data_IF_414535370228
#
_entry.id   IF_414535370228
#
_cell.length_a   1.000
_cell.length_b   1.000
_cell.length_c   1.000
_cell.angle_alpha   90.00
_cell.angle_beta   90.00
_cell.angle_gamma   90.00
#
_symmetry.space_group_name_H-M   'P 1'
#
loop_
_entity.id
_entity.type
_entity.pdbx_description
1 polymer ?
#
# COMPACT_ATOMS: atom_id res chain seq x y z
N UNK A 1 13.71 0.75 -10.48
CA UNK A 1 14.62 1.85 -10.42
C UNK A 1 15.18 2.45 -9.17
N UNK A 2 15.00 3.74 -8.68
CA UNK A 2 15.27 4.15 -7.73
C UNK A 2 14.79 3.43 -5.95
N UNK A 3 13.52 3.36 -6.39
CA UNK A 3 12.56 2.98 -5.05
C UNK A 3 13.11 1.40 -4.53
N UNK A 4 13.29 0.70 -5.57
CA UNK A 4 13.80 -0.76 -5.04
C UNK A 4 15.00 -0.66 -4.45
N UNK A 5 16.31 0.03 -4.72
CA UNK A 5 17.32 0.14 -4.04
C UNK A 5 17.14 0.89 -2.66
N UNK A 6 16.39 1.82 -2.76
CA UNK A 6 15.91 2.40 -1.74
C UNK A 6 15.34 1.41 -0.79
N UNK A 7 14.44 0.50 -0.99
CA UNK A 7 13.95 0.00 -0.19
C UNK A 7 14.74 -1.13 0.42
N UNK A 8 15.81 -1.95 -0.48
CA UNK A 8 16.66 -3.11 -0.58
C UNK A 8 17.30 -2.51 0.60
N UNK A 9 18.47 -0.94 0.63
CA UNK A 9 19.20 -0.57 1.32
C UNK A 9 18.80 -0.21 2.94
N UNK A 10 17.43 0.01 3.00
CA UNK A 10 16.78 -0.08 4.19
C UNK A 10 16.90 -1.10 4.90
N UNK A 11 16.26 -2.24 4.48
CA UNK A 11 15.97 -3.60 4.80
C UNK A 11 16.87 -3.99 5.28
N UNK A 12 18.04 -4.25 4.30
CA UNK A 12 19.35 -4.94 4.77
C UNK A 12 20.64 -4.56 4.77
N UNK A 13 20.86 -2.99 4.86
CA UNK A 13 21.66 -2.45 5.40
C UNK A 13 21.15 -2.04 6.97
N UNK A 14 20.18 -0.80 6.89
CA UNK A 14 19.37 -0.36 8.37
C UNK A 14 18.81 -0.94 8.71
N UNK A 15 18.64 -2.12 8.35
CA UNK A 15 17.77 -2.95 9.14
C UNK A 15 16.26 -2.67 10.19
N UNK A 16 15.84 -1.97 8.85
CA UNK A 16 14.63 -1.15 9.22
C UNK A 16 13.66 -2.59 8.99
N UNK A 17 12.38 -2.26 10.16
CA UNK A 17 11.21 -3.49 10.61
C UNK A 17 10.14 -2.96 10.44
N UNK A 18 9.78 -1.94 10.57
CA UNK A 18 8.57 -1.08 10.07
C UNK A 18 8.60 -0.06 8.64
N UNK A 19 7.71 -0.50 7.32
CA UNK A 19 7.76 0.00 6.33
C UNK A 19 6.41 0.84 6.09
N UNK A 20 6.34 2.00 6.06
CA UNK A 20 5.00 3.11 5.57
C UNK A 20 5.13 3.17 4.44
N UNK A 21 4.13 2.52 3.59
CA UNK A 21 3.18 3.38 2.82
C UNK A 21 2.21 4.57 2.73
N UNK A 22 2.27 5.95 2.58
CA UNK A 22 1.98 6.67 3.20
C UNK A 22 0.54 7.17 1.37
N UNK A 23 -0.01 7.33 1.97
CA UNK A 23 -1.26 8.17 0.50
C UNK A 23 -1.42 9.82 1.62
N UNK A 24 -2.07 10.84 0.72
CA UNK A 24 -2.43 11.73 1.44
C UNK A 24 -3.70 12.56 0.40
N UNK A 25 -4.28 13.23 1.20
CA UNK A 25 -5.59 14.18 0.39
C UNK A 25 -4.84 14.65 -1.01
N UNK A 26 -5.45 15.37 -2.02
CA UNK A 26 -5.01 16.06 -2.96
C UNK A 26 -4.14 15.65 -3.73
N UNK A 27 -3.41 14.48 -3.67
CA UNK A 27 -2.69 14.03 -4.23
C UNK A 27 -2.94 14.41 -6.14
N UNK A 28 -1.87 15.03 -6.65
CA UNK A 28 -2.08 15.55 -8.10
C UNK A 28 -2.21 14.04 -8.91
N UNK A 29 -0.94 13.69 -8.99
CA UNK A 29 -0.79 11.97 -9.23
C UNK A 29 -2.39 10.92 -9.28
N UNK A 30 -2.92 10.82 -8.06
CA UNK A 30 -4.19 10.35 -8.15
C UNK A 30 -5.34 10.93 -8.56
N UNK A 31 -5.65 12.72 -8.83
CA UNK A 31 -6.60 13.37 -9.52
C UNK A 31 -6.20 13.12 -11.21
N UNK A 32 -4.97 12.78 -11.25
CA UNK A 32 -4.92 12.83 -12.95
C UNK A 32 -5.70 11.41 -12.96
N UNK A 33 -5.42 10.60 -12.51
CA UNK A 33 -6.07 9.01 -12.71
C UNK A 33 -7.41 8.79 -12.61
N UNK A 34 -7.89 9.83 -11.79
CA UNK A 34 -9.17 9.60 -11.56
C UNK A 34 -9.77 10.36 -12.48
N UNK A 35 -9.44 11.34 -13.39
CA UNK A 35 -9.82 12.51 -14.06
C UNK A 35 -9.53 11.72 -15.72
N UNK A 36 -8.41 10.91 -15.47
CA UNK A 36 -7.62 10.02 -16.72
C UNK A 36 -7.50 11.08 -17.67
N UNK A 37 -6.67 12.29 -17.16
CA UNK A 37 -6.07 13.26 -17.46
C UNK A 37 -5.00 13.12 -19.06
N UNK A 38 -4.83 13.78 -19.61
CA UNK A 38 -4.14 13.54 -20.59
C UNK A 38 -2.52 14.13 -20.44
N UNK A 39 -2.20 12.90 -20.63
CA UNK A 39 -0.93 13.16 -20.19
C UNK A 39 0.48 12.36 -21.44
N UNK A 40 0.05 12.72 -22.89
CA UNK A 40 0.99 12.42 -23.65
C UNK A 40 2.11 13.27 -23.45
N UNK A 41 1.87 14.56 -23.44
CA UNK A 41 3.14 15.68 -23.00
C UNK A 41 3.98 15.31 -22.10
N UNK A 42 3.76 13.86 -21.25
CA UNK A 42 4.49 13.84 -20.27
C UNK A 42 4.47 12.02 -19.90
N UNK A 43 5.12 11.62 -21.08
CA UNK A 43 5.05 10.12 -21.36
C UNK A 43 5.95 9.26 -19.90
N UNK A 44 6.79 9.88 -19.06
CA UNK A 44 7.20 9.49 -18.26
C UNK A 44 6.83 9.68 -16.74
N UNK A 45 5.96 10.67 -16.96
CA UNK A 45 4.84 10.60 -15.85
C UNK A 45 3.59 9.42 -16.00
N UNK A 46 3.00 9.53 -17.54
CA UNK A 46 2.52 8.17 -17.76
C UNK A 46 2.55 6.87 -17.25
N UNK A 47 3.87 6.67 -17.71
CA UNK A 47 4.67 5.54 -17.40
C UNK A 47 5.00 5.01 -16.42
N UNK A 48 4.89 6.19 -15.24
CA UNK A 48 4.98 5.65 -13.52
C UNK A 48 3.78 5.33 -13.20
N UNK A 49 2.43 6.31 -13.51
CA UNK A 49 1.41 5.95 -13.19
C UNK A 49 0.39 4.94 -13.34
N UNK A 50 1.10 4.09 -14.39
CA UNK A 50 0.91 2.68 -14.64
C UNK A 50 1.20 1.65 -13.75
N UNK A 51 2.18 1.57 -12.35
CA UNK A 51 1.78 1.30 -10.86
C UNK A 51 1.08 1.45 -10.58
N UNK A 52 -0.31 2.37 -10.75
CA UNK A 52 -1.38 2.53 -9.85
C UNK A 52 -2.52 2.59 -10.39
N UNK A 53 -2.43 1.67 -11.79
CA UNK A 53 -3.87 1.51 -12.44
C UNK A 53 -4.58 0.18 -11.60
N UNK A 54 -4.00 -0.37 -10.75
CA UNK A 54 -4.84 -1.49 -9.99
C UNK A 54 -5.79 -0.32 -8.86
N UNK A 55 -5.23 0.11 -8.43
CA UNK A 55 -6.27 0.57 -8.05
C UNK A 55 -7.07 1.57 -8.65
N UNK A 56 -6.79 2.21 -9.63
CA UNK A 56 -7.98 2.73 -10.84
C UNK A 56 -9.13 1.85 -11.58
N UNK A 57 -8.46 0.58 -11.34
CA UNK A 57 -9.48 -0.43 -12.06
C UNK A 57 -10.45 -1.26 -10.61
N UNK A 58 -10.01 -1.29 -9.46
CA UNK A 58 -10.67 -1.40 -8.01
C UNK A 58 -11.77 -0.01 -7.81
N UNK A 59 -11.09 0.98 -7.99
CA UNK A 59 -12.07 2.09 -8.12
C UNK A 59 -13.50 2.15 -9.22
N UNK A 60 -12.71 1.90 -10.12
CA UNK A 60 -14.30 2.06 -11.33
C UNK A 60 -14.91 0.51 -11.06
N UNK A 61 -14.70 -0.24 -10.68
CA UNK A 61 -15.27 -1.64 -10.58
C UNK A 61 -15.91 -1.84 -9.20
N UNK A 62 -16.12 -1.72 -8.37
CA UNK A 62 -15.93 -1.64 -6.80
C UNK A 62 -16.75 -0.76 -6.12
N UNK A 63 -16.74 0.84 -6.65
CA UNK A 63 -17.22 2.08 -6.04
C UNK A 63 -18.36 2.23 -6.87
N UNK A 64 -19.20 3.01 -6.04
CA UNK A 64 -20.72 4.00 -7.16
C UNK A 64 -20.12 4.63 -8.07
N UNK A 65 -20.46 5.06 -9.18
CA UNK A 65 -20.00 5.74 -10.76
C UNK A 65 -20.52 7.42 -9.92
N UNK A 66 -21.94 7.49 -9.28
CA UNK A 66 -22.04 9.01 -8.69
C UNK A 66 -21.47 9.45 -7.58
N UNK A 67 -20.52 9.22 -6.94
CA UNK A 67 -19.71 9.87 -5.92
C UNK A 67 -19.34 10.42 -6.55
N UNK A 68 -19.29 12.32 -5.51
CA UNK A 68 -18.41 13.10 -6.00
C UNK A 68 -17.01 12.82 -6.09
N UNK A 69 -16.47 14.24 -7.10
CA UNK A 69 -14.75 14.14 -7.31
C UNK A 69 -13.85 14.29 -5.61
N UNK A 70 -14.62 14.85 -4.76
CA UNK A 70 -13.56 14.63 -3.68
C UNK A 70 -13.80 13.05 -3.06
N UNK A 71 -15.06 12.42 -3.19
CA UNK A 71 -14.66 11.38 -2.43
C UNK A 71 -13.91 9.53 -3.60
N UNK A 72 -14.04 10.25 -4.97
CA UNK A 72 -13.32 9.61 -6.24
C UNK A 72 -11.92 9.30 -5.70
N UNK A 73 -11.84 10.86 -5.43
CA UNK A 73 -9.98 10.96 -5.46
C UNK A 73 -9.49 10.79 -3.97
N UNK A 74 -10.36 10.93 -3.13
CA UNK A 74 -9.94 10.05 -1.71
C UNK A 74 -10.27 8.88 -1.71
N UNK A 75 -11.35 7.84 -2.31
CA UNK A 75 -10.79 6.78 -2.80
C UNK A 75 -9.54 6.41 -3.59
N UNK A 76 -9.12 6.73 -4.80
CA UNK A 76 -8.03 6.16 -5.13
C UNK A 76 -6.98 6.65 -4.49
N UNK A 77 -6.54 7.72 -3.94
CA UNK A 77 -5.65 7.17 -3.01
C UNK A 77 -5.39 6.63 -1.73
N UNK A 78 -6.43 6.03 -1.26
CA UNK A 78 -6.59 4.76 -0.40
C UNK A 78 -6.55 3.64 -1.06
N UNK A 79 -7.12 3.38 -2.31
CA UNK A 79 -6.86 2.36 -3.10
C UNK A 79 -5.61 2.05 -4.04
N UNK A 80 -4.70 3.46 -3.70
CA UNK A 80 -3.39 3.62 -4.41
C UNK A 80 -2.34 2.74 -2.89
N UNK A 81 -2.67 3.12 -1.78
CA UNK A 81 -1.61 2.59 -0.70
C UNK A 81 -1.94 1.21 -0.78
N UNK A 82 -2.98 0.60 -1.22
CA UNK A 82 -3.30 -1.01 -0.78
C UNK A 82 -2.63 -1.59 -2.24
N UNK A 83 -2.41 -1.14 -3.37
CA UNK A 83 -1.89 -1.46 -4.47
C UNK A 83 -0.49 -1.48 -4.07
N UNK A 84 0.50 -0.21 -3.56
CA UNK A 84 1.85 0.54 -3.64
C UNK A 84 2.26 -1.05 -2.21
N UNK A 85 1.13 -1.34 -1.52
CA UNK A 85 1.54 -2.55 -0.49
C UNK A 85 2.07 -4.14 -1.04
N UNK A 86 1.08 -4.24 -1.95
CA UNK A 86 1.10 -5.31 -2.39
C UNK A 86 2.36 -5.34 -3.79
N UNK A 87 2.68 -4.44 -3.84
CA UNK A 87 3.91 -4.60 -4.66
C UNK A 87 5.15 -4.60 -4.20
N UNK A 88 5.16 -3.77 -2.63
CA UNK A 88 6.05 -3.86 -1.47
C UNK A 88 6.19 -5.04 -1.61
N UNK A 89 5.24 -6.21 -0.68
CA UNK A 89 5.16 -7.57 -0.43
C UNK A 89 6.19 -8.43 -1.45
N UNK A 90 6.14 -8.13 -2.97
CA UNK A 90 6.71 -8.98 -3.62
C UNK A 90 8.32 -8.44 -3.69
N UNK A 91 8.93 -7.19 -3.33
CA UNK A 91 9.95 -7.09 -3.39
C UNK A 91 10.59 -7.84 -2.09
N UNK A 92 11.98 -8.28 -2.98
CA UNK A 92 12.63 -8.94 -2.52
C UNK A 92 13.00 -9.18 -1.61
N UNK A 93 13.56 -8.08 -0.26
CA UNK A 93 14.37 -8.40 0.54
C UNK A 93 13.16 -8.19 1.65
N UNK A 94 11.88 -7.33 1.11
CA UNK A 94 10.60 -7.19 2.38
C UNK A 94 10.15 -8.63 2.04
N UNK A 95 9.89 -9.62 1.10
CA UNK A 95 9.00 -10.81 1.18
C UNK A 95 10.13 -11.67 2.00
N UNK A 96 11.47 -11.44 1.83
CA UNK A 96 11.73 -12.49 3.00
C UNK A 96 11.76 -12.21 4.27
N UNK A 97 11.86 -10.32 4.63
CA UNK A 97 12.45 -10.27 5.98
C UNK A 97 10.34 -10.27 6.95
N UNK A 98 9.45 -10.28 5.84
CA UNK A 98 7.98 -10.81 6.26
C UNK A 98 7.78 -12.32 6.39
N UNK A 99 8.66 -13.28 5.78
CA UNK A 99 8.23 -14.71 5.87
C UNK A 99 9.64 -14.89 7.23
N UNK A 100 10.61 -14.16 7.61
CA UNK A 100 11.25 -13.97 8.96
C UNK A 100 10.52 -13.61 10.37
N UNK A 101 9.45 -12.79 9.70
CA UNK A 101 8.17 -12.03 10.90
C UNK A 101 9.06 -10.75 11.52
N UNK A 102 10.25 -10.41 10.80
CA UNK A 102 11.27 -9.30 11.46
C UNK A 102 10.71 -8.09 10.24
N UNK A 103 9.98 -7.89 9.34
CA UNK A 103 9.44 -6.65 8.53
C UNK A 103 7.71 -6.51 8.44
N UNK A 104 7.09 -5.57 9.51
CA UNK A 104 5.73 -4.94 9.27
C UNK A 104 5.67 -4.10 8.49
N UNK A 105 4.25 -3.91 7.51
CA UNK A 105 4.00 -3.13 6.78
C UNK A 105 2.87 -2.55 7.09
N UNK A 106 2.69 -1.07 6.78
CA UNK A 106 2.00 0.16 7.54
C UNK A 106 1.26 0.86 6.30
N UNK A 107 -0.27 0.87 5.86
CA UNK A 107 -0.63 1.72 5.06
C UNK A 107 -0.84 3.00 5.20
N UNK A 108 -0.69 4.09 5.34
CA UNK A 108 -1.12 5.41 5.62
C UNK A 108 -2.17 6.08 5.01
N UNK A 109 -3.18 7.02 5.19
CA UNK A 109 -3.72 8.00 4.52
C UNK A 109 -3.57 9.38 5.54
N UNK A 110 -2.90 10.01 4.77
CA UNK A 110 -2.53 11.68 5.89
C UNK A 110 -3.96 12.72 4.86
N UNK A 111 -4.65 13.09 5.68
CA UNK A 111 -5.99 14.16 5.48
C UNK A 111 -5.49 15.46 5.79
N UNK A 112 -4.78 16.17 4.83
CA UNK A 112 -3.77 17.27 5.34
C UNK A 112 -4.70 18.58 5.34
N UNK A 113 -6.37 18.43 5.33
CA UNK A 113 -6.77 19.71 5.44
C UNK A 113 -7.75 19.56 6.73
N UNK A 114 -8.01 18.37 6.96
CA UNK A 114 -8.80 17.45 8.27
C UNK A 114 -7.88 17.51 9.40
N UNK A 115 -6.41 17.50 9.45
CA UNK A 115 -4.67 16.92 10.03
C UNK A 115 -5.54 15.74 10.70
N UNK A 116 -5.68 14.67 9.63
CA UNK A 116 -6.23 13.39 10.28
C UNK A 116 -5.00 12.72 9.32
N UNK A 117 -4.37 11.14 10.12
CA UNK A 117 -3.78 10.22 9.88
C UNK A 117 -4.95 8.66 10.14
N UNK A 118 -5.08 8.52 8.85
CA UNK A 118 -5.82 7.03 9.10
C UNK A 118 -4.87 5.82 8.36
N UNK A 119 -5.08 4.79 9.35
CA UNK A 119 -3.98 3.58 9.14
C UNK A 119 -5.16 2.33 8.54
N UNK A 120 -4.56 1.89 7.51
CA UNK A 120 -5.29 0.72 7.08
C UNK A 120 -4.92 -0.91 8.13
N UNK A 121 -5.78 -1.21 8.31
CA UNK A 121 -6.52 -2.58 9.10
C UNK A 121 -6.21 -3.86 8.30
N UNK A 122 -5.31 -4.60 8.26
CA UNK A 122 -5.17 -5.79 7.70
C UNK A 122 -5.63 -7.10 7.72
N UNK A 123 -6.92 -7.16 9.09
CA UNK A 123 -7.62 -7.53 9.52
C UNK A 123 -8.48 -7.44 8.46
N UNK A 124 -9.26 -6.52 8.66
CA UNK A 124 -10.59 -5.63 8.38
C UNK A 124 -10.43 -5.36 6.62
N UNK A 125 -9.19 -4.68 5.98
CA UNK A 125 -8.78 -4.56 4.91
C UNK A 125 -9.32 -2.72 4.84
N UNK A 126 -10.23 -1.98 6.07
CA UNK A 126 -10.42 -0.85 6.14
C UNK A 126 -9.50 -0.01 6.54
N UNK A 127 -9.67 1.29 6.39
CA UNK A 127 -8.85 2.52 6.92
C UNK A 127 -9.69 2.89 7.95
N UNK A 128 -9.20 3.19 9.41
CA UNK A 128 -9.66 3.87 10.05
C UNK A 128 -8.33 5.39 11.16
N UNK A 129 -8.62 5.59 11.60
CA UNK A 129 -8.16 6.68 11.88
C UNK A 129 -7.11 6.36 13.40
N UNK A 130 -5.95 6.81 13.08
CA UNK A 130 -4.66 6.58 14.31
C UNK A 130 -5.08 7.37 15.26
N UNK A 131 -4.94 7.09 16.83
CA UNK A 131 -5.59 7.66 18.11
C UNK A 131 -4.30 7.56 18.89
N UNK A 132 -4.01 8.23 19.87
CA UNK A 132 -2.87 8.54 20.69
C UNK A 132 -3.22 7.52 22.18
N UNK A 133 -2.51 6.63 22.36
CA UNK A 133 -2.96 5.49 23.33
C UNK A 133 -3.95 4.36 22.78
N UNK A 134 -4.19 4.22 21.56
CA UNK A 134 -4.94 3.26 21.01
C UNK A 134 -3.81 2.27 20.06
N UNK A 135 -3.55 0.85 20.18
CA UNK A 135 -3.25 0.14 19.18
C UNK A 135 -2.98 0.80 17.68
N UNK A 136 -2.07 0.40 16.59
CA UNK A 136 -1.83 1.11 15.44
C UNK A 136 -2.71 -0.34 14.69
N UNK A 137 -3.31 0.27 13.20
CA UNK A 137 -3.48 -0.47 12.35
C UNK A 137 -2.97 -0.86 11.64
N UNK A 138 -2.57 -1.92 11.44
CA UNK A 138 -1.16 -2.85 10.91
C UNK A 138 -1.50 -3.82 9.61
N UNK A 139 -1.29 -2.90 8.56
CA UNK A 139 -1.82 -3.37 7.22
C UNK A 139 -0.98 -5.20 6.82
N UNK A 140 0.28 -5.05 7.50
CA UNK A 140 0.48 -6.65 7.71
C UNK A 140 1.50 -6.77 8.87
N UNK A 141 1.34 -7.48 10.17
CA UNK A 141 2.26 -7.40 11.19
C UNK A 141 3.53 -8.11 11.26
N UNK A 142 4.37 -8.03 12.21
CA UNK A 142 5.59 -8.95 12.44
C UNK A 142 4.89 -10.55 12.79
N UNK A 143 4.82 -11.06 11.86
CA UNK A 143 4.44 -12.50 11.81
C UNK A 143 5.41 -13.23 11.04
N UNK A 144 5.96 -14.33 11.48
CA UNK A 144 6.72 -15.54 11.00
C UNK A 144 6.26 -16.14 9.98
N UNK A 145 6.10 -15.94 8.47
CA UNK A 145 5.21 -16.78 7.47
C UNK A 145 6.14 -18.00 6.50
N UNK A 146 6.05 -19.14 6.97
CA UNK A 146 6.63 -19.90 5.99
C UNK A 146 5.43 -20.70 5.13
N UNK A 147 5.86 -21.37 4.03
CA UNK A 147 4.49 -21.76 3.20
C UNK A 147 4.64 -23.05 3.70
N UNK A 148 5.41 -24.15 4.17
CA UNK A 148 5.57 -25.50 4.12
C UNK A 148 5.98 -25.26 5.82
N UNK A 149 5.24 -26.10 6.32
CA UNK A 149 5.76 -26.95 7.97
C UNK A 149 5.21 -28.35 7.97
N UNK A 150 6.09 -29.32 8.27
CA UNK A 150 5.64 -31.00 8.73
C UNK A 150 4.93 -31.44 8.26
N UNK A 151 3.85 -31.54 7.86
CA UNK A 151 2.40 -32.05 7.68
C UNK A 151 2.84 -32.85 6.57
N UNK A 152 3.15 -32.42 5.59
CA UNK A 152 3.59 -32.10 3.88
C UNK A 152 4.25 -33.71 4.14
N UNK A 153 5.17 -33.90 4.48
CA UNK A 153 6.04 -35.40 4.71
C UNK A 153 5.40 -36.16 5.81
N UNK A 154 4.63 -35.67 6.14
CA UNK A 154 3.55 -36.66 6.85
C UNK A 154 2.74 -37.50 6.16
N UNK A 155 1.80 -36.64 5.19
CA UNK A 155 0.90 -37.23 4.26
C UNK A 155 1.34 -38.05 3.48
N UNK A 156 2.68 -37.98 3.59
CA UNK A 156 3.06 -39.07 2.36
C UNK A 156 3.88 -40.16 2.80
N UNK A 157 3.63 -40.74 3.74
CA UNK A 157 3.70 -41.72 4.02
C UNK A 157 2.44 -43.04 4.81
#
# INVERSE_FOLDING_TARGET
GGVTSTVEYAVMVLGVRDIIVCGHSDCGAMKALSTEADLTAMPNVAAWLRHSHAAQQVCKASYPADLSDAEKLRNMALENVVAQLAHLRTHPSVASGIARGEIALHGWYVDIHAGLVMGLDGETGRFSPLREGQPLPVALPHARRLAGEGEYALAAG
#
